data_IF_226863631065
#
_entry.id   IF_226863631065
#
_cell.length_a   1.000
_cell.length_b   1.000
_cell.length_c   1.000
_cell.angle_alpha   90.00
_cell.angle_beta   90.00
_cell.angle_gamma   90.00
#
_symmetry.space_group_name_H-M   'P 1'
#
loop_
_entity.id
_entity.type
_entity.pdbx_description
1 polymer ?
#
# COMPACT_ATOMS: atom_id res chain seq x y z
N UNK A 1 6.21 -39.29 54.37
CA UNK A 1 5.73 -39.54 53.46
C UNK A 1 5.05 -39.58 52.42
N UNK A 2 3.93 -38.69 51.69
CA UNK A 2 4.06 -38.22 50.27
C UNK A 2 3.54 -36.40 50.52
N UNK A 3 4.60 -35.37 50.22
CA UNK A 3 4.27 -34.22 49.79
C UNK A 3 4.31 -33.98 48.28
N UNK A 4 2.97 -33.69 47.93
CA UNK A 4 2.71 -33.60 46.32
C UNK A 4 2.54 -32.18 46.29
N UNK A 5 3.53 -31.82 45.77
CA UNK A 5 3.95 -30.61 45.09
C UNK A 5 2.83 -30.36 43.86
N UNK A 6 2.15 -29.73 44.00
CA UNK A 6 1.04 -28.77 42.45
C UNK A 6 2.09 -27.91 42.27
N UNK A 7 2.94 -28.00 40.93
CA UNK A 7 3.05 -27.27 40.38
C UNK A 7 1.96 -26.42 39.58
N UNK A 8 1.61 -24.95 39.98
CA UNK A 8 1.18 -24.18 39.13
C UNK A 8 1.63 -23.37 37.88
N UNK A 9 1.53 -24.28 36.36
CA UNK A 9 1.57 -23.76 35.67
C UNK A 9 0.98 -23.00 34.92
N UNK A 10 1.09 -21.52 35.20
CA UNK A 10 0.04 -20.38 34.66
C UNK A 10 0.86 -20.27 33.35
N UNK A 11 0.02 -20.58 32.32
CA UNK A 11 0.13 -20.36 30.80
C UNK A 11 0.00 -18.92 31.18
N UNK A 12 1.18 -18.25 30.78
CA UNK A 12 0.92 -17.10 30.38
C UNK A 12 0.58 -16.82 29.08
N UNK A 13 -0.85 -16.21 28.61
CA UNK A 13 -0.81 -16.27 27.07
C UNK A 13 -0.53 -14.70 27.12
N UNK A 14 0.76 -14.69 26.01
CA UNK A 14 0.89 -13.84 25.25
C UNK A 14 -0.13 -13.05 24.16
N UNK A 15 -0.69 -12.37 24.37
CA UNK A 15 -1.84 -11.94 23.68
C UNK A 15 -1.02 -11.01 22.73
N UNK A 16 -1.26 -11.89 21.47
CA UNK A 16 -0.37 -11.22 20.29
C UNK A 16 -1.24 -10.44 19.76
N UNK A 17 -1.48 -9.12 19.89
CA UNK A 17 -2.56 -8.13 19.30
C UNK A 17 -2.32 -8.18 17.55
N UNK A 18 -2.79 -9.22 17.05
CA UNK A 18 -2.77 -9.05 15.78
C UNK A 18 -3.54 -7.40 15.31
N UNK A 19 -2.72 -6.41 15.12
CA UNK A 19 -3.46 -5.94 14.28
C UNK A 19 -4.18 -5.84 13.21
N UNK A 20 -5.20 -5.31 13.17
CA UNK A 20 -6.28 -5.64 11.87
C UNK A 20 -6.03 -5.54 11.22
N UNK A 21 -5.23 -6.36 9.75
CA UNK A 21 -5.08 -5.81 8.43
C UNK A 21 -6.42 -5.56 7.86
N UNK A 22 -6.71 -4.01 7.15
CA UNK A 22 -7.92 -3.66 6.88
C UNK A 22 -7.46 -4.38 5.32
N UNK A 23 -8.72 -4.91 4.67
CA UNK A 23 -8.54 -5.64 3.64
C UNK A 23 -8.57 -4.53 2.65
N UNK A 24 -8.05 -4.54 1.57
CA UNK A 24 -7.90 -3.43 0.31
C UNK A 24 -9.01 -4.25 -0.75
N UNK A 25 -9.73 -3.32 -1.44
CA UNK A 25 -10.79 -3.85 -1.82
C UNK A 25 -10.55 -3.17 -3.89
N UNK A 26 -11.02 -3.86 -4.60
CA UNK A 26 -11.02 -3.34 -5.72
C UNK A 26 -12.22 -2.73 -6.09
N UNK A 27 -12.14 -1.81 -6.96
CA UNK A 27 -13.21 -0.81 -7.36
C UNK A 27 -14.85 -1.64 -7.81
N UNK A 28 -14.30 -2.63 -7.92
CA UNK A 28 -15.64 -4.44 -8.48
C UNK A 28 -16.08 -5.03 -7.41
N UNK A 29 -15.27 -4.72 -5.82
CA UNK A 29 -15.53 -5.13 -4.73
C UNK A 29 -14.62 -6.47 -4.20
N UNK A 30 -14.04 -7.21 -5.02
CA UNK A 30 -13.29 -8.39 -4.45
C UNK A 30 -11.98 -7.93 -4.04
N UNK A 31 -11.34 -8.75 -2.78
CA UNK A 31 -10.12 -8.42 -1.80
C UNK A 31 -9.00 -8.73 -2.78
N UNK A 32 -8.04 -7.29 -2.89
CA UNK A 32 -6.93 -7.25 -3.39
C UNK A 32 -5.95 -8.72 -2.39
N UNK A 33 -5.60 -9.73 -3.34
CA UNK A 33 -4.93 -10.66 -3.17
C UNK A 33 -3.47 -10.16 -2.40
N UNK A 34 -2.92 -10.51 -1.53
CA UNK A 34 -1.36 -9.77 -0.55
C UNK A 34 0.10 -9.80 -1.27
N UNK A 35 0.04 -10.54 -2.55
CA UNK A 35 1.00 -10.51 -3.60
C UNK A 35 0.66 -9.25 -4.53
N UNK A 36 -0.54 -8.67 -4.32
CA UNK A 36 -0.86 -7.87 -5.53
C UNK A 36 -0.68 -6.10 -4.73
N UNK A 37 -0.86 -6.59 -3.18
CA UNK A 37 -0.38 -5.32 -2.40
C UNK A 37 0.43 -4.16 -2.18
N UNK A 38 1.76 -4.66 -3.04
CA UNK A 38 3.03 -4.05 -3.19
C UNK A 38 2.56 -3.06 -4.02
N UNK A 39 1.77 -3.30 -5.28
CA UNK A 39 2.15 -2.44 -5.71
C UNK A 39 0.63 -1.27 -5.66
N UNK A 40 0.39 -1.48 -4.37
CA UNK A 40 -0.86 -0.52 -3.64
C UNK A 40 0.48 0.43 -2.54
N UNK A 41 1.24 -0.16 -2.27
CA UNK A 41 2.23 0.27 -1.28
C UNK A 41 2.94 1.76 -1.19
N UNK A 42 2.10 2.78 -2.10
CA UNK A 42 2.58 4.18 -2.09
C UNK A 42 2.15 4.76 -1.38
N UNK A 43 3.20 5.99 -0.33
CA UNK A 43 2.75 7.23 0.53
C UNK A 43 1.39 7.81 -0.34
N UNK A 44 0.46 8.31 0.49
CA UNK A 44 -0.67 9.15 0.13
C UNK A 44 -0.10 9.63 -0.70
N UNK A 45 -0.69 10.32 -2.09
CA UNK A 45 -0.35 11.46 -3.20
C UNK A 45 0.82 11.64 -3.60
N UNK A 46 2.01 10.28 -3.24
CA UNK A 46 3.23 10.74 -4.09
C UNK A 46 3.09 9.71 -5.41
N UNK A 47 3.12 11.06 -6.58
CA UNK A 47 2.72 10.29 -7.92
C UNK A 47 4.10 9.81 -8.67
N UNK A 48 5.54 9.95 -8.13
CA UNK A 48 6.66 9.31 -8.79
C UNK A 48 6.06 7.56 -8.28
N UNK A 49 5.96 7.56 -6.94
CA UNK A 49 5.84 6.01 -6.61
C UNK A 49 4.48 5.37 -7.62
N UNK A 50 3.37 6.06 -7.77
CA UNK A 50 2.18 5.44 -8.03
C UNK A 50 3.15 5.19 -9.76
N UNK A 51 3.33 6.16 -10.11
CA UNK A 51 3.56 6.19 -11.77
C UNK A 51 4.65 4.48 -11.86
N UNK A 52 5.88 4.74 -10.93
CA UNK A 52 6.43 3.41 -10.66
C UNK A 52 5.75 2.36 -10.78
N UNK A 53 4.49 2.14 -9.82
CA UNK A 53 3.89 0.80 -9.33
C UNK A 53 3.19 0.59 -10.13
N UNK A 54 2.48 1.28 -11.03
CA UNK A 54 1.75 1.25 -12.35
C UNK A 54 2.15 0.53 -13.49
N UNK A 55 3.25 1.17 -13.61
CA UNK A 55 4.73 0.65 -14.98
C UNK A 55 5.31 -0.57 -14.53
N UNK A 56 5.61 -1.37 -13.15
CA UNK A 56 5.43 -2.51 -12.74
C UNK A 56 4.71 -3.43 -12.75
N UNK A 57 3.41 -2.92 -12.45
CA UNK A 57 2.48 -3.62 -12.27
C UNK A 57 2.04 -3.97 -13.43
N UNK A 58 1.91 -3.08 -14.96
CA UNK A 58 1.43 -3.73 -15.98
C UNK A 58 2.78 -4.12 -16.62
N UNK A 59 3.97 -4.11 -16.35
CA UNK A 59 4.89 -4.62 -16.97
C UNK A 59 5.06 -6.22 -16.46
N UNK A 60 4.68 -6.91 -15.41
CA UNK A 60 4.91 -7.85 -14.57
C UNK A 60 4.79 -8.69 -15.68
N UNK A 61 5.24 -10.36 -15.53
CA UNK A 61 4.94 -11.38 -16.39
C UNK A 61 3.62 -11.76 -15.96
N UNK A 62 2.80 -11.57 -14.70
CA UNK A 62 1.68 -12.01 -14.56
C UNK A 62 0.85 -11.17 -15.54
N UNK A 63 0.59 -10.16 -15.76
CA UNK A 63 0.04 -9.22 -15.91
C UNK A 63 0.04 -9.53 -17.95
N UNK A 64 0.68 -9.37 -18.57
CA UNK A 64 1.61 -9.84 -19.67
C UNK A 64 0.55 -11.01 -19.89
N UNK A 65 0.89 -12.26 -18.94
CA UNK A 65 0.19 -13.34 -19.43
C UNK A 65 -1.10 -13.44 -19.44
N UNK A 66 -1.62 -12.55 -18.71
CA UNK A 66 -3.27 -12.39 -18.30
C UNK A 66 -3.73 -11.04 -19.46
N UNK A 67 -3.35 -10.64 -19.70
CA UNK A 67 -3.79 -9.75 -21.63
C UNK A 67 -3.58 -10.70 -22.92
N UNK A 68 -2.29 -11.39 -22.81
CA UNK A 68 -1.80 -11.73 -24.40
C UNK A 68 -2.48 -13.36 -24.14
N UNK A 69 -2.47 -13.93 -23.54
CA UNK A 69 -2.81 -15.93 -23.57
C UNK A 69 -3.86 -15.89 -24.13
N UNK A 70 -4.09 -16.53 -25.18
CA UNK A 70 -5.29 -17.28 -24.84
C UNK A 70 -6.13 -17.70 -24.02
N UNK A 71 -7.58 -17.22 -24.03
CA UNK A 71 -8.39 -18.31 -22.55
C UNK A 71 -7.94 -19.17 -22.10
N UNK A 72 -7.83 -20.48 -23.51
CA UNK A 72 -7.59 -21.65 -23.46
C UNK A 72 -6.86 -21.95 -23.01
N UNK A 73 -5.28 -21.39 -22.76
CA UNK A 73 -3.88 -21.64 -22.59
C UNK A 73 -3.82 -20.73 -20.74
N UNK A 74 -4.61 -19.86 -20.55
CA UNK A 74 -4.51 -18.99 -19.65
C UNK A 74 -3.61 -20.05 -18.38
N UNK A 75 -4.27 -21.21 -18.09
CA UNK A 75 -4.09 -21.57 -16.88
C UNK A 75 -2.86 -22.31 -16.99
N UNK A 76 -2.19 -23.23 -18.09
CA UNK A 76 -1.05 -23.58 -18.67
C UNK A 76 -0.37 -22.03 -18.58
N UNK A 77 -0.25 -21.07 -19.16
CA UNK A 77 0.78 -20.19 -19.30
C UNK A 77 1.07 -19.93 -17.92
N UNK A 78 -0.04 -19.38 -17.03
CA UNK A 78 0.39 -19.22 -15.11
C UNK A 78 1.35 -20.32 -14.59
N UNK A 79 1.10 -21.72 -15.24
CA UNK A 79 1.79 -22.61 -14.50
C UNK A 79 2.74 -22.50 -14.95
N UNK A 80 3.38 -22.44 -16.20
CA UNK A 80 4.44 -22.71 -16.97
C UNK A 80 5.58 -21.83 -16.68
N UNK A 81 4.73 -20.15 -16.41
CA UNK A 81 5.49 -19.36 -15.67
C UNK A 81 5.90 -19.45 -14.01
N UNK A 82 5.71 -20.33 -13.22
CA UNK A 82 5.51 -19.91 -11.77
C UNK A 82 4.50 -18.99 -11.49
N UNK A 83 3.81 -18.28 -11.73
CA UNK A 83 3.02 -17.17 -11.12
C UNK A 83 2.28 -18.51 -10.29
N UNK A 84 2.20 -17.17 -8.82
CA UNK A 84 1.41 -17.83 -7.68
C UNK A 84 0.22 -17.13 -7.70
N UNK A 85 -0.65 -17.55 -7.88
CA UNK A 85 -2.17 -17.18 -8.00
C UNK A 85 -3.00 -17.23 -7.16
N UNK A 86 -2.55 -18.49 -5.96
CA UNK A 86 -3.13 -18.77 -4.88
C UNK A 86 -4.06 -19.94 -5.13
N UNK A 87 -5.61 -19.84 -4.46
CA UNK A 87 -6.51 -20.43 -4.50
C UNK A 87 -7.61 -20.04 -5.45
N UNK A 88 -7.12 -18.77 -6.36
CA UNK A 88 -8.13 -18.13 -7.43
C UNK A 88 -7.73 -18.96 -8.80
N UNK A 89 -9.16 -19.05 -9.32
CA UNK A 89 -8.66 -19.57 -10.45
C UNK A 89 -8.37 -18.47 -11.78
N UNK A 90 -7.68 -19.03 -12.66
CA UNK A 90 -6.92 -18.20 -13.85
C UNK A 90 -7.59 -17.11 -13.67
N UNK A 91 -8.56 -16.93 -14.58
CA UNK A 91 -9.53 -15.78 -14.92
C UNK A 91 -9.99 -14.57 -13.73
N UNK A 92 -10.54 -15.17 -12.74
CA UNK A 92 -10.61 -14.55 -11.52
C UNK A 92 -9.14 -13.71 -11.28
N UNK A 93 -8.25 -14.09 -10.83
CA UNK A 93 -6.92 -13.77 -10.60
C UNK A 93 -6.58 -12.55 -11.83
N UNK A 94 -6.22 -12.71 -12.98
CA UNK A 94 -6.27 -12.08 -14.38
C UNK A 94 -7.12 -10.55 -14.27
N UNK A 95 -8.59 -11.23 -13.44
CA UNK A 95 -9.54 -9.61 -13.55
C UNK A 95 -9.12 -9.05 -12.42
N UNK A 96 -8.78 -9.55 -11.42
CA UNK A 96 -8.15 -8.76 -10.10
C UNK A 96 -6.68 -7.97 -10.41
N UNK A 97 -5.87 -8.95 -10.60
CA UNK A 97 -4.72 -8.18 -11.21
C UNK A 97 -4.95 -6.98 -12.20
N UNK A 98 -5.36 -7.09 -13.32
CA UNK A 98 -6.10 -6.06 -14.08
C UNK A 98 -6.34 -4.80 -13.38
N UNK A 99 -7.44 -5.01 -12.43
CA UNK A 99 -8.12 -4.24 -11.73
C UNK A 99 -7.02 -3.18 -10.35
N UNK A 100 -6.31 -3.98 -9.71
CA UNK A 100 -5.26 -3.48 -9.29
C UNK A 100 -4.23 -2.48 -10.04
N UNK A 101 -3.88 -2.98 -11.13
CA UNK A 101 -3.14 -2.02 -12.09
C UNK A 101 -3.57 -0.47 -12.31
N UNK A 102 -5.08 -0.52 -12.79
CA UNK A 102 -6.54 0.18 -12.93
C UNK A 102 -6.41 0.92 -11.56
N UNK A 103 -6.22 0.39 -10.78
CA UNK A 103 -6.97 1.41 -9.32
C UNK A 103 -5.44 2.25 -8.73
N UNK A 104 -4.34 1.94 -8.97
CA UNK A 104 -2.76 2.11 -8.56
C UNK A 104 -2.85 3.85 -8.50
N UNK A 105 -3.30 4.90 -9.51
CA UNK A 105 -3.22 5.99 -9.70
C UNK A 105 -4.01 6.73 -8.71
N UNK A 106 -5.28 6.13 -8.91
CA UNK A 106 -6.44 6.63 -7.71
C UNK A 106 -6.36 6.50 -6.22
N UNK A 107 -5.68 5.07 -5.86
CA UNK A 107 -6.02 4.85 -4.70
C UNK A 107 -5.05 5.50 -3.89
N UNK A 108 -5.56 5.66 -2.41
CA UNK A 108 -5.02 6.28 -1.05
C UNK A 108 -4.73 5.59 -0.10
N UNK A 109 -4.04 5.46 0.78
CA UNK A 109 -3.96 5.43 1.53
C UNK A 109 -5.02 5.81 2.81
N UNK A 110 -5.25 5.37 4.02
CA UNK A 110 -5.82 6.05 4.93
C UNK A 110 -5.11 7.21 5.51
N UNK A 111 -5.29 8.51 5.85
CA UNK A 111 -4.78 9.17 6.71
C UNK A 111 -4.52 9.35 8.04
N UNK A 112 -3.12 9.05 7.95
CA UNK A 112 -2.82 8.63 9.80
C UNK A 112 -1.90 9.90 10.55
N UNK A 113 -2.30 10.18 11.59
CA UNK A 113 -1.89 11.24 12.86
C UNK A 113 -0.98 11.60 12.35
N UNK A 114 0.32 11.26 11.53
CA UNK A 114 1.66 11.25 11.66
C UNK A 114 2.14 11.88 10.69
N UNK A 115 1.29 11.52 9.27
CA UNK A 115 1.41 12.41 8.07
C UNK A 115 0.98 13.84 8.72
N UNK A 116 0.21 14.04 9.26
CA UNK A 116 -0.06 15.44 10.29
C UNK A 116 1.19 16.02 11.27
N UNK A 117 1.43 15.26 11.88
CA UNK A 117 2.36 16.12 13.22
C UNK A 117 3.42 15.74 12.90
N UNK A 118 4.06 15.02 11.98
CA UNK A 118 5.55 14.68 12.00
C UNK A 118 5.59 14.58 10.70
N UNK A 119 6.01 16.61 10.95
CA UNK A 119 6.44 17.30 9.41
C UNK A 119 7.67 17.46 8.82
N UNK A 120 8.58 16.61 10.06
CA UNK A 120 9.66 17.04 9.47
C UNK A 120 9.99 15.86 8.51
N UNK A 121 9.72 14.79 8.82
CA UNK A 121 9.51 13.85 7.21
C UNK A 121 9.40 14.20 5.99
N UNK A 122 9.21 15.34 5.84
CA UNK A 122 9.16 15.89 4.20
C UNK A 122 10.19 16.69 4.16
N UNK A 123 10.73 17.10 4.85
CA UNK A 123 11.99 17.80 4.48
C UNK A 123 13.23 16.86 4.60
N UNK A 124 13.11 15.84 4.29
CA UNK A 124 14.23 14.48 4.59
C UNK A 124 15.10 14.73 3.17
N UNK A 125 15.04 15.17 1.94
CA UNK A 125 15.12 15.18 0.85
C UNK A 125 16.36 16.09 0.47
N UNK A 126 17.45 15.60 -0.11
CA UNK A 126 18.93 16.13 -0.45
C UNK A 126 17.92 17.47 -1.36
N UNK A 127 19.14 18.48 -1.12
CA UNK A 127 18.99 19.71 -2.46
C UNK A 127 18.78 19.39 -3.83
N UNK A 128 19.53 18.26 -3.91
CA UNK A 128 19.48 17.74 -5.48
C UNK A 128 18.57 16.53 -5.78
N UNK A 129 18.06 16.10 -5.39
CA UNK A 129 17.32 15.09 -5.34
C UNK A 129 15.61 15.47 -5.99
N UNK A 130 15.25 15.87 -7.30
CA UNK A 130 14.16 16.34 -7.50
C UNK A 130 13.15 15.58 -7.55
N UNK A 131 13.26 14.06 -7.98
CA UNK A 131 12.51 12.83 -7.70
C UNK A 131 11.73 12.82 -5.96
N UNK A 132 13.32 12.72 -5.22
CA UNK A 132 12.66 12.97 -3.83
C UNK A 132 11.26 14.54 -3.29
N UNK A 133 12.12 15.52 -4.11
CA UNK A 133 11.64 17.02 -3.89
C UNK A 133 9.59 16.35 -4.32
N UNK A 134 9.63 16.49 -5.60
CA UNK A 134 8.74 16.04 -6.08
C UNK A 134 7.45 14.87 -5.33
N UNK A 135 8.16 13.83 -5.00
CA UNK A 135 7.32 12.94 -3.96
C UNK A 135 6.82 13.84 -2.76
N UNK A 136 7.51 13.98 -2.01
CA UNK A 136 7.82 14.46 -0.56
C UNK A 136 6.44 15.89 -0.75
N UNK A 137 6.95 17.00 -1.86
CA UNK A 137 6.14 18.20 -2.04
C UNK A 137 4.84 17.88 -2.60
N UNK A 138 4.09 16.87 -3.63
CA UNK A 138 3.03 15.94 -3.77
C UNK A 138 2.18 15.17 -3.02
N UNK A 139 3.01 14.78 -1.97
CA UNK A 139 1.76 14.21 -0.44
C UNK A 139 1.85 14.64 0.35
N UNK A 140 2.88 15.76 0.41
CA UNK A 140 2.39 17.28 1.49
C UNK A 140 1.06 17.71 0.95
N UNK A 141 1.10 18.16 0.13
CA UNK A 141 0.36 18.93 -0.33
C UNK A 141 -0.96 18.07 -0.41
N UNK A 142 -1.03 17.08 -0.88
CA UNK A 142 -2.48 16.15 -0.93
C UNK A 142 -2.84 15.90 0.80
N UNK A 143 -1.67 15.61 1.69
CA UNK A 143 -1.79 15.60 3.35
C UNK A 143 -2.67 16.75 3.81
N UNK A 144 -2.03 18.03 3.33
CA UNK A 144 -2.94 19.41 3.53
C UNK A 144 -4.34 19.02 3.29
N UNK A 145 -4.44 19.32 1.98
CA UNK A 145 -6.30 19.14 1.27
C UNK A 145 -7.22 18.21 2.54
N UNK A 146 -6.61 17.08 2.58
CA UNK A 146 -7.00 15.94 3.40
C UNK A 146 -7.32 16.62 4.90
N UNK A 147 -6.41 17.46 5.22
CA UNK A 147 -5.73 17.93 6.80
C UNK A 147 -7.46 18.19 7.32
N UNK A 148 -7.51 19.78 6.57
CA UNK A 148 -8.85 20.92 6.32
C UNK A 148 -10.05 20.22 6.61
N UNK A 149 -10.46 20.57 7.92
CA UNK A 149 -11.79 19.92 8.02
C UNK A 149 -11.70 18.04 8.87
N UNK A 150 -11.03 17.95 8.98
CA UNK A 150 -10.47 16.61 9.48
C UNK A 150 -9.17 16.49 11.02
N UNK A 151 -9.01 18.03 10.91
CA UNK A 151 -8.00 18.32 12.04
C UNK A 151 -7.59 19.65 12.56
N UNK A 152 -6.96 19.54 13.23
CA UNK A 152 -6.95 21.21 14.48
C UNK A 152 -6.36 21.55 13.09
N UNK A 153 -7.02 23.18 13.05
CA UNK A 153 -6.30 24.20 11.64
C UNK A 153 -5.21 24.74 12.15
N UNK A 154 -4.48 24.90 13.29
CA UNK A 154 -3.08 24.93 13.64
C UNK A 154 -2.09 23.94 12.76
N UNK A 155 -2.56 23.04 13.38
CA UNK A 155 -1.92 21.50 12.61
C UNK A 155 -1.91 21.75 10.72
N UNK A 156 -2.98 21.95 10.37
CA UNK A 156 -2.95 21.70 9.04
C UNK A 156 -2.12 22.97 8.50
N UNK A 157 -2.09 24.30 9.53
CA UNK A 157 -1.53 25.15 8.79
C UNK A 157 0.02 25.33 8.94
N UNK A 158 0.39 24.98 9.86
CA UNK A 158 1.78 24.19 9.82
C UNK A 158 2.37 23.41 9.03
N UNK A 159 1.88 22.64 8.42
CA UNK A 159 2.07 21.54 7.81
C UNK A 159 1.93 22.22 6.24
N UNK A 160 1.27 23.56 5.78
CA UNK A 160 1.27 23.55 4.83
C UNK A 160 2.18 24.57 4.60
N UNK A 161 2.71 25.28 5.64
CA UNK A 161 3.79 25.99 5.71
C UNK A 161 5.30 25.13 5.57
N UNK A 162 4.72 24.02 5.98
CA UNK A 162 6.41 23.00 5.85
C UNK A 162 6.33 22.56 4.19
N UNK A 163 4.82 22.25 3.63
CA UNK A 163 5.08 22.20 2.23
C UNK A 163 5.45 23.21 1.53
N UNK A 164 5.75 23.86 1.37
CA UNK A 164 6.33 25.34 0.98
C UNK A 164 7.50 25.04 1.04
N UNK A 165 8.24 24.34 1.61
CA UNK A 165 9.90 24.71 2.14
C UNK A 165 10.32 23.30 1.24
N UNK A 166 9.98 22.54 0.89
CA UNK A 166 10.63 21.16 0.23
C UNK A 166 10.97 21.72 -1.25
N UNK A 167 10.64 22.36 -2.06
CA UNK A 167 11.12 23.10 -2.90
C UNK A 167 12.16 24.08 -3.10
N UNK A 168 12.61 24.54 -2.10
CA UNK A 168 13.86 25.42 -1.33
C UNK A 168 15.03 24.56 -1.04
#
# INVERSE_FOLDING_TARGET
>A
MKIINLLYFTIGFVSVSLGAVIPVYTSSGNIVPEPLLTYLDCPIGDIVCKDNMRNKCTKSKAYKICMDSDPLKLEESLSKKKIDIGDYNPYEYCRIHNKVCDMIESYNKPLTKDLIFDIDKYLTCKSDDDDCKLSKGSTCRFVVKMCWGNYPKKACKKLSETCEKIED
#
